data_IF_781589431224
#
_entry.id   IF_781589431224
#
_cell.length_a   1.000
_cell.length_b   1.000
_cell.length_c   1.000
_cell.angle_alpha   90.00
_cell.angle_beta   90.00
_cell.angle_gamma   90.00
#
_symmetry.space_group_name_H-M   'P 1'
#
loop_
_entity.id
_entity.type
_entity.pdbx_description
1 polymer ?
#
# COMPACT_ATOMS: atom_id res chain seq x y z
N UNK A 1 0.04 17.17 3.12
CA UNK A 1 -1.46 17.57 3.05
C UNK A 1 -1.90 16.38 4.37
N UNK A 2 -2.74 16.62 5.55
CA UNK A 2 -3.24 16.25 6.71
C UNK A 2 -3.99 16.83 7.28
N UNK A 3 -4.67 15.95 8.12
CA UNK A 3 -5.92 16.48 9.04
C UNK A 3 -5.45 16.88 10.21
N UNK A 4 -6.03 18.15 10.82
CA UNK A 4 -6.15 18.52 12.33
C UNK A 4 -6.69 18.14 13.11
N UNK A 5 -7.47 16.96 12.64
CA UNK A 5 -8.11 16.21 13.78
C UNK A 5 -7.66 14.59 13.88
N UNK A 6 -6.93 14.22 15.01
CA UNK A 6 -6.60 12.87 15.34
C UNK A 6 -7.39 11.59 15.14
N UNK A 7 -7.03 10.87 14.01
CA UNK A 7 -8.22 9.54 14.15
C UNK A 7 -9.13 10.29 12.54
N UNK A 8 -8.71 11.28 12.11
CA UNK A 8 -9.63 11.42 11.31
C UNK A 8 -9.31 10.43 9.53
N UNK A 9 -10.06 10.20 9.11
CA UNK A 9 -10.12 8.97 7.84
C UNK A 9 -9.75 10.39 6.70
N UNK A 10 -8.65 9.76 5.76
CA UNK A 10 -8.51 10.38 4.61
C UNK A 10 -9.58 9.39 3.53
N UNK A 11 -9.93 10.05 2.41
CA UNK A 11 -10.36 9.52 0.98
C UNK A 11 -9.72 9.96 0.08
N UNK A 12 -9.08 9.29 -1.08
CA UNK A 12 -8.57 10.19 -2.25
C UNK A 12 -8.86 9.35 -3.55
N UNK A 13 -9.53 10.02 -4.35
CA UNK A 13 -10.17 9.67 -5.78
C UNK A 13 -11.63 9.88 -5.63
N UNK A 14 -11.82 8.20 -5.87
CA UNK A 14 -13.94 8.38 -5.70
C UNK A 14 -14.26 8.14 -4.62
N UNK A 15 -13.26 7.80 -3.29
CA UNK A 15 -13.54 7.47 -1.92
C UNK A 15 -14.00 8.62 -0.88
N UNK A 16 -15.04 7.87 -0.33
CA UNK A 16 -15.24 9.24 0.56
C UNK A 16 -15.42 8.55 2.15
N UNK A 17 -14.85 7.26 2.66
CA UNK A 17 -15.06 6.49 3.23
C UNK A 17 -15.97 6.49 4.08
N UNK A 18 -16.58 5.51 3.04
CA UNK A 18 -18.26 5.39 3.69
C UNK A 18 -19.80 7.10 3.59
N UNK A 19 -18.74 7.86 2.97
CA UNK A 19 -19.79 9.46 2.97
C UNK A 19 -19.30 10.05 5.01
N UNK A 20 -17.82 9.57 5.23
CA UNK A 20 -17.46 9.72 6.61
C UNK A 20 -16.05 10.48 6.84
N UNK A 21 -15.21 10.44 5.58
CA UNK A 21 -13.86 10.92 5.58
C UNK A 21 -13.65 12.45 6.28
N UNK A 22 -13.04 12.54 7.03
CA UNK A 22 -12.79 13.68 7.50
C UNK A 22 -12.06 14.59 7.09
N UNK A 23 -10.98 14.10 5.74
CA UNK A 23 -10.15 14.91 4.34
C UNK A 23 -10.74 14.23 3.44
N UNK A 24 -11.20 15.14 2.10
CA UNK A 24 -11.47 14.22 1.04
C UNK A 24 -10.48 14.86 0.11
N UNK A 25 -10.28 14.27 -0.94
CA UNK A 25 -9.20 14.81 -2.28
C UNK A 25 -9.80 13.96 -3.35
N UNK A 26 -10.92 14.67 -3.99
CA UNK A 26 -11.05 14.11 -5.71
C UNK A 26 -10.27 14.05 -6.95
N UNK A 27 -10.40 13.29 -7.39
CA UNK A 27 -9.44 12.87 -8.86
C UNK A 27 -9.49 14.73 -8.97
N UNK A 28 -9.90 15.33 -9.75
CA UNK A 28 -10.22 16.96 -10.46
C UNK A 28 -9.49 17.38 -9.05
N UNK A 29 -9.53 17.51 -7.53
CA UNK A 29 -8.57 18.58 -6.48
C UNK A 29 -6.99 18.30 -6.76
N UNK A 30 -6.90 16.76 -6.70
CA UNK A 30 -5.72 16.05 -6.97
C UNK A 30 -5.18 16.72 -8.27
N UNK A 31 -5.40 16.58 -8.90
CA UNK A 31 -5.04 17.26 -10.45
C UNK A 31 -4.91 18.49 -10.69
N UNK A 32 -5.20 19.03 -9.47
CA UNK A 32 -4.41 20.85 -9.79
C UNK A 32 -3.39 21.29 -8.01
N UNK A 33 -3.15 20.33 -7.58
CA UNK A 33 -1.78 20.33 -7.05
C UNK A 33 -1.05 20.57 -8.04
N UNK A 34 -0.04 21.42 -7.83
CA UNK A 34 1.36 21.34 -8.59
C UNK A 34 2.56 21.31 -7.12
N UNK A 35 3.51 20.03 -7.43
CA UNK A 35 4.59 19.58 -6.30
C UNK A 35 5.37 18.82 -7.11
N UNK A 36 6.60 18.92 -6.95
CA UNK A 36 7.54 17.27 -6.91
C UNK A 36 7.31 15.98 -6.25
N UNK A 37 6.62 16.44 -4.96
CA UNK A 37 6.28 14.91 -4.19
C UNK A 37 5.16 15.69 -3.53
N UNK A 38 4.07 14.57 -3.61
CA UNK A 38 2.71 14.98 -2.59
C UNK A 38 3.03 13.96 -1.33
N UNK A 39 2.96 14.40 -0.12
CA UNK A 39 2.64 13.32 0.98
C UNK A 39 1.24 13.69 1.40
N UNK A 40 0.62 12.96 1.80
CA UNK A 40 -0.91 12.90 1.86
C UNK A 40 -0.73 11.47 3.68
N UNK A 41 -1.02 12.44 4.69
CA UNK A 41 -1.07 11.70 5.66
C UNK A 41 0.42 12.24 6.80
N UNK A 42 0.27 11.72 7.90
CA UNK A 42 1.26 11.61 9.25
C UNK A 42 0.78 10.41 9.97
N UNK A 43 1.15 10.97 11.44
CA UNK A 43 1.20 9.74 12.38
C UNK A 43 -0.22 10.30 13.27
N UNK A 44 -1.00 10.45 13.09
CA UNK A 44 -2.15 11.27 14.12
C UNK A 44 -3.60 10.80 13.16
N UNK A 45 -3.52 10.82 11.54
CA UNK A 45 -4.55 10.70 10.96
C UNK A 45 -5.05 9.17 11.48
N UNK A 46 -6.08 8.66 11.21
CA UNK A 46 -7.12 7.67 10.89
C UNK A 46 -6.50 6.72 9.45
N UNK A 47 -7.24 6.17 8.70
CA UNK A 47 -7.03 5.45 7.71
C UNK A 47 -7.45 6.22 6.37
N UNK A 48 -6.41 5.39 5.58
CA UNK A 48 -6.08 6.58 4.38
C UNK A 48 -6.54 5.12 3.35
N UNK A 49 -7.75 5.72 2.73
CA UNK A 49 -8.92 4.65 1.62
C UNK A 49 -8.50 5.39 0.09
N UNK A 50 -8.42 5.15 -0.68
CA UNK A 50 -8.19 5.07 -2.15
C UNK A 50 -8.59 4.24 -3.57
N UNK A 51 -9.57 5.46 -4.47
CA UNK A 51 -10.77 4.83 -5.10
C UNK A 51 -10.58 5.57 -6.17
N UNK A 52 -9.14 4.63 -7.04
CA UNK A 52 -9.32 4.72 -8.54
C UNK A 52 -8.68 6.19 -8.81
N UNK A 53 -7.97 5.96 -8.23
CA UNK A 53 -6.34 7.33 -8.76
C UNK A 53 -6.24 6.91 -10.34
N UNK A 54 -5.86 7.76 -11.01
CA UNK A 54 -5.97 7.37 -12.44
C UNK A 54 -4.12 8.32 -12.26
N UNK A 55 -3.35 7.65 -13.31
CA UNK A 55 -2.01 7.99 -13.58
C UNK A 55 -2.11 9.54 -14.19
N UNK A 56 -3.36 10.34 -14.79
CA UNK A 56 -3.10 11.72 -14.81
C UNK A 56 -3.44 12.69 -13.81
N UNK A 57 -4.18 11.89 -12.46
CA UNK A 57 -4.53 12.30 -11.33
C UNK A 57 -3.27 13.20 -10.48
N UNK A 58 -2.06 12.55 -10.83
CA UNK A 58 -0.75 12.18 -10.10
C UNK A 58 0.28 12.78 -10.85
N UNK A 59 0.46 12.46 -12.41
CA UNK A 59 1.58 12.52 -13.24
C UNK A 59 2.14 13.78 -13.34
N UNK A 60 1.71 15.07 -12.02
CA UNK A 60 2.66 15.79 -12.22
C UNK A 60 3.29 16.19 -10.67
N UNK A 61 3.05 14.61 -9.75
CA UNK A 61 4.67 14.35 -9.14
C UNK A 61 5.19 13.06 -8.97
N UNK A 62 6.65 13.36 -8.39
CA UNK A 62 7.77 12.39 -9.41
C UNK A 62 7.00 11.70 -8.58
N UNK A 63 7.04 11.58 -7.15
CA UNK A 63 6.61 10.24 -6.28
C UNK A 63 5.34 10.75 -4.91
N UNK A 64 4.75 9.99 -4.62
CA UNK A 64 3.21 9.80 -3.76
C UNK A 64 4.05 9.04 -2.54
N UNK A 65 3.42 9.88 -1.58
CA UNK A 65 3.55 8.95 -0.12
C UNK A 65 2.17 9.39 0.58
N UNK A 66 2.07 7.97 1.23
CA UNK A 66 0.84 7.77 1.75
C UNK A 66 1.27 7.50 3.39
N UNK A 67 0.88 8.05 4.39
CA UNK A 67 1.08 7.87 5.82
C UNK A 67 -0.11 7.87 7.07
N UNK A 68 -0.52 6.87 7.06
CA UNK A 68 -1.20 5.95 8.37
C UNK A 68 -0.78 5.58 9.16
N UNK A 69 0.36 5.96 9.85
CA UNK A 69 1.51 5.60 10.94
C UNK A 69 0.80 5.42 12.04
N UNK A 70 -0.48 6.17 12.61
CA UNK A 70 -1.00 6.23 13.64
C UNK A 70 -1.44 4.65 14.18
N UNK A 71 -1.19 3.96 15.32
CA UNK A 71 -1.10 2.66 15.53
C UNK A 71 -2.40 2.53 15.57
N UNK A 72 -2.87 1.16 14.50
CA UNK A 72 -4.57 0.41 14.18
C UNK A 72 -4.54 1.68 12.93
N UNK A 73 -3.91 2.27 12.12
CA UNK A 73 -4.38 2.93 10.93
C UNK A 73 -3.91 2.29 9.62
N UNK A 74 -4.50 2.30 8.49
CA UNK A 74 -4.26 1.45 6.89
C UNK A 74 -4.47 2.22 6.38
N UNK A 75 -3.90 1.47 5.46
CA UNK A 75 -4.12 2.00 4.23
C UNK A 75 -4.99 1.12 2.93
N UNK A 76 -5.39 1.45 2.15
CA UNK A 76 -6.65 0.79 1.60
C UNK A 76 -6.93 0.84 0.39
N UNK A 77 -6.56 0.26 -0.53
CA UNK A 77 -7.04 0.45 -1.93
C UNK A 77 -8.15 0.01 -2.68
N UNK A 78 -9.19 0.47 -2.53
CA UNK A 78 -10.62 -0.23 -3.15
C UNK A 78 -11.18 0.37 -4.58
N UNK A 79 -12.40 -0.69 -4.55
CA UNK A 79 -13.38 -0.68 -5.61
C UNK A 79 -12.83 -0.33 -7.00
N UNK A 80 -11.86 0.63 -7.39
CA UNK A 80 -11.53 1.01 -8.94
C UNK A 80 -9.61 1.18 -9.00
N UNK A 81 -9.14 0.08 -9.62
CA UNK A 81 -7.94 0.24 -10.01
C UNK A 81 -7.28 1.63 -10.24
N UNK A 82 -5.85 2.19 -9.31
CA UNK A 82 -5.00 2.47 -9.13
C UNK A 82 -3.96 2.56 -9.66
N UNK A 83 -3.42 3.96 -10.50
CA UNK A 83 -1.88 3.71 -11.13
C UNK A 83 -1.35 5.07 -10.92
N UNK A 84 0.17 5.21 -9.90
CA UNK A 84 0.96 5.61 -9.65
C UNK A 84 2.16 5.85 -10.36
N UNK A 85 2.76 7.03 -10.64
CA UNK A 85 4.37 7.02 -10.90
C UNK A 85 5.28 5.75 -9.82
N UNK A 86 5.40 6.89 -8.70
CA UNK A 86 6.29 6.08 -7.29
C UNK A 86 5.66 6.26 -6.71
N UNK A 87 5.42 5.47 -5.33
CA UNK A 87 4.44 5.36 -4.57
C UNK A 87 5.57 5.19 -2.96
N UNK A 88 5.15 5.67 -2.26
CA UNK A 88 5.44 5.01 -0.65
C UNK A 88 4.09 5.00 -0.04
N UNK A 89 4.18 4.18 1.07
CA UNK A 89 2.51 3.69 2.01
C UNK A 89 3.31 3.21 2.67
N UNK A 90 3.15 4.15 4.07
CA UNK A 90 3.69 3.40 5.68
C UNK A 90 2.06 3.31 6.40
N UNK A 91 1.96 2.31 6.84
CA UNK A 91 0.60 1.96 8.10
C UNK A 91 1.09 1.25 9.03
N UNK A 92 0.53 1.48 9.87
CA UNK A 92 0.52 1.13 11.21
C UNK A 92 -0.03 -0.05 11.32
N UNK A 93 -1.15 -0.48 11.02
CA UNK A 93 -1.96 -1.45 10.93
C UNK A 93 -2.00 -2.31 9.95
N UNK A 94 -1.85 -2.45 8.20
CA UNK A 94 -1.57 -3.09 7.20
C UNK A 94 -1.94 -2.02 6.25
N UNK A 95 -1.54 -2.51 5.47
CA UNK A 95 -1.74 -1.94 3.51
C UNK A 95 -3.01 -3.25 3.09
N UNK A 96 -3.71 -3.13 2.38
CA UNK A 96 -4.65 -4.02 1.69
C UNK A 96 -5.29 -3.22 0.15
N UNK A 97 -4.69 -4.26 -0.71
CA UNK A 97 -5.06 -3.99 -2.22
C UNK A 97 -6.41 -4.29 -2.08
N UNK A 98 -7.65 -4.35 -2.34
CA UNK A 98 -8.68 -4.56 -2.77
C UNK A 98 -9.68 -4.56 -4.19
N UNK A 99 -8.19 -3.31 -4.93
CA UNK A 99 -8.41 -3.44 -6.17
C UNK A 99 -6.84 -2.86 -7.05
N UNK A 100 -6.93 -3.42 -8.15
CA UNK A 100 -5.26 -3.56 -8.54
C UNK A 100 -4.64 -2.32 -8.37
N UNK A 101 -3.00 -2.39 -8.19
CA UNK A 101 -2.57 -1.23 -8.24
C UNK A 101 -1.40 -1.24 -9.15
N UNK A 102 -1.44 -0.47 -10.41
CA UNK A 102 -0.19 -0.05 -10.88
C UNK A 102 0.70 0.82 -10.16
N UNK A 103 1.95 0.66 -10.72
CA UNK A 103 2.98 1.52 -10.55
C UNK A 103 4.21 1.81 -11.74
N UNK A 104 4.53 3.09 -11.89
CA UNK A 104 5.48 3.04 -13.21
C UNK A 104 6.64 3.64 -12.58
N UNK A 105 6.98 3.58 -11.43
CA UNK A 105 8.63 3.61 -10.70
C UNK A 105 8.60 2.42 -9.40
N UNK A 106 9.62 3.15 -8.60
CA UNK A 106 9.63 2.43 -7.41
C UNK A 106 8.43 2.42 -6.14
N UNK A 107 8.16 1.22 -5.60
CA UNK A 107 7.06 1.19 -5.03
C UNK A 107 7.73 0.57 -3.74
N UNK A 108 7.37 1.17 -2.51
CA UNK A 108 7.76 0.93 -1.51
C UNK A 108 6.49 0.76 -0.26
N UNK A 109 6.11 -0.22 0.49
CA UNK A 109 5.12 -0.38 1.37
C UNK A 109 5.96 -1.29 2.60
N UNK A 110 5.57 -0.22 3.52
CA UNK A 110 5.68 -0.69 5.30
C UNK A 110 4.35 -0.85 5.76
N UNK A 111 3.65 -1.99 5.94
CA UNK A 111 2.49 -2.48 6.45
C UNK A 111 2.25 -2.31 8.04
N UNK A 112 3.91 -2.59 8.98
CA UNK A 112 3.70 -2.41 9.85
C UNK A 112 4.85 -1.60 10.67
N UNK A 113 4.46 -0.33 10.17
CA UNK A 113 5.32 1.23 10.15
C UNK A 113 5.74 1.23 11.64
N UNK A 114 4.79 1.15 13.24
CA UNK A 114 5.86 1.28 14.50
C UNK A 114 5.95 -0.20 15.09
N UNK A 115 5.93 -0.69 13.98
CA UNK A 115 6.70 -2.29 14.20
C UNK A 115 6.54 -3.39 15.29
N UNK A 116 4.48 -3.23 16.11
CA UNK A 116 4.25 -4.11 16.64
C UNK A 116 3.52 -5.08 16.48
N UNK A 117 3.87 -5.48 15.02
CA UNK A 117 3.50 -7.08 14.72
C UNK A 117 2.35 -7.59 14.59
N UNK A 118 1.20 -5.98 14.27
CA UNK A 118 0.42 -6.14 13.91
C UNK A 118 -0.40 -5.61 12.17
N UNK A 119 1.00 -5.01 11.19
CA UNK A 119 0.45 -4.53 10.62
C UNK A 119 0.99 -5.51 8.91
N UNK A 120 -0.32 -6.35 8.39
CA UNK A 120 0.11 -7.54 7.44
C UNK A 120 -0.23 -6.90 6.23
N UNK A 121 0.40 -7.28 4.83
CA UNK A 121 0.15 -6.62 3.55
C UNK A 121 -0.71 -7.79 2.86
N UNK A 122 -1.68 -7.09 2.43
CA UNK A 122 -2.75 -8.18 1.88
C UNK A 122 -3.27 -7.60 0.33
N UNK A 123 -2.98 -8.99 -0.31
CA UNK A 123 -3.78 -8.07 -1.50
C UNK A 123 -4.95 -9.24 -2.14
N UNK A 124 -6.47 -8.94 -2.04
CA UNK A 124 -7.55 -9.44 -1.74
C UNK A 124 -7.47 -10.38 -3.12
N UNK A 125 -8.25 -11.67 -3.17
CA UNK A 125 -8.13 -12.79 -4.50
C UNK A 125 -8.54 -12.03 -5.34
N UNK A 126 -7.62 -12.45 -6.83
CA UNK A 126 -7.55 -11.98 -8.22
C UNK A 126 -7.29 -10.79 -8.29
N UNK A 127 -6.48 -10.19 -7.20
CA UNK A 127 -6.09 -8.57 -7.61
C UNK A 127 -4.50 -8.36 -8.02
N UNK A 128 -4.17 -7.57 -8.58
CA UNK A 128 -2.70 -7.84 -8.76
C UNK A 128 -2.40 -6.02 -8.77
N UNK A 129 -1.28 -6.48 -7.72
CA UNK A 129 0.41 -5.53 -8.06
C UNK A 129 1.24 -5.64 -9.11
N UNK A 130 1.37 -4.55 -9.86
CA UNK A 130 2.49 -4.62 -10.66
C UNK A 130 3.57 -3.31 -11.03
N UNK A 131 4.56 -3.42 -10.54
CA UNK A 131 5.51 -2.23 -10.40
C UNK A 131 5.61 -2.03 -12.12
N UNK A 132 5.65 -2.12 -13.19
CA UNK A 132 5.98 -2.02 -14.40
C UNK A 132 7.12 -1.84 -14.48
N UNK A 133 7.37 -3.65 -13.89
CA UNK A 133 9.83 -4.31 -14.11
C UNK A 133 10.25 -3.22 -13.10
N UNK A 134 9.36 -2.23 -12.42
CA UNK A 134 10.09 -1.15 -11.12
C UNK A 134 10.91 -2.24 -10.15
N UNK A 135 10.93 -1.85 -8.90
CA UNK A 135 11.61 -2.28 -7.71
C UNK A 135 10.85 -2.27 -7.16
N UNK A 136 10.16 -3.51 -5.81
CA UNK A 136 9.17 -3.42 -4.98
C UNK A 136 10.15 -3.58 -3.59
N UNK A 137 9.56 -3.33 -2.73
CA UNK A 137 9.73 -3.11 -1.38
C UNK A 137 8.90 -3.70 -0.54
N UNK A 138 8.64 -4.41 0.01
CA UNK A 138 7.61 -4.47 1.09
C UNK A 138 7.85 -5.06 2.30
N UNK A 139 7.79 -4.03 4.07
CA UNK A 139 8.23 -4.28 5.06
C UNK A 139 6.67 -4.65 5.29
N UNK A 140 6.14 -6.00 6.36
CA UNK A 140 5.48 -6.24 6.74
C UNK A 140 5.54 -7.35 8.10
N UNK A 141 4.38 -7.71 9.09
CA UNK A 141 4.72 -9.02 10.22
C UNK A 141 4.36 -9.64 9.53
N UNK A 142 3.57 -9.88 8.59
CA UNK A 142 3.29 -10.96 7.42
C UNK A 142 2.62 -10.60 6.07
N UNK A 143 2.52 -11.63 5.27
CA UNK A 143 1.63 -11.27 3.58
C UNK A 143 0.79 -12.01 4.08
N UNK A 144 -0.31 -11.49 3.27
CA UNK A 144 -1.66 -12.36 2.91
C UNK A 144 -1.91 -12.60 1.88
N UNK A 145 -1.89 -13.36 0.21
CA UNK A 145 -1.70 -13.16 -0.85
C UNK A 145 -3.33 -13.75 -0.61
N UNK A 146 -4.06 -13.54 -1.24
CA UNK A 146 -5.28 -13.94 -1.86
C UNK A 146 -5.37 -14.95 -3.59
N UNK A 147 -6.11 -16.43 -3.25
CA UNK A 147 -6.69 -17.14 -4.36
C UNK A 147 -6.33 -16.29 -5.97
N UNK A 148 -5.71 -16.66 -6.73
CA UNK A 148 -5.62 -15.92 -8.29
C UNK A 148 -5.18 -14.51 -7.72
N UNK A 149 -4.52 -13.86 -6.26
CA UNK A 149 -3.63 -12.37 -6.39
C UNK A 149 -2.48 -12.89 -7.59
N UNK A 150 -1.85 -11.61 -7.71
CA UNK A 150 -0.28 -11.55 -8.57
C UNK A 150 0.21 -10.33 -8.22
N UNK A 151 1.92 -10.72 -7.41
CA UNK A 151 2.78 -9.79 -7.48
C UNK A 151 3.25 -9.53 -8.82
N UNK A 152 3.56 -8.60 -9.73
CA UNK A 152 4.48 -8.19 -10.72
C UNK A 152 5.38 -7.03 -10.98
N UNK A 153 6.57 -7.54 -10.56
CA UNK A 153 8.01 -7.18 -10.05
C UNK A 153 9.12 -6.61 -10.87
N UNK A 154 10.11 -5.99 -11.17
CA UNK A 154 11.91 -6.34 -11.38
C UNK A 154 12.31 -6.82 -10.49
N UNK A 155 12.42 -6.12 -9.48
CA UNK A 155 12.78 -6.95 -8.13
C UNK A 155 11.74 -6.84 -7.04
N UNK A 156 11.79 -7.45 -6.35
CA UNK A 156 10.81 -7.96 -4.69
C UNK A 156 11.71 -8.02 -3.87
N UNK A 157 11.67 -7.21 -2.80
CA UNK A 157 12.52 -7.46 -1.76
C UNK A 157 11.38 -6.98 -0.06
N UNK A 158 11.09 -8.45 0.02
CA UNK A 158 10.04 -9.02 1.41
C UNK A 158 11.02 -8.86 2.56
N UNK A 159 10.98 -7.91 3.37
CA UNK A 159 11.32 -7.94 4.57
C UNK A 159 10.68 -8.00 5.87
N UNK A 160 10.75 -8.58 6.86
CA UNK A 160 10.08 -8.38 8.31
C UNK A 160 10.09 -7.09 9.06
N UNK A 161 8.99 -6.49 9.57
CA UNK A 161 8.76 -5.70 10.39
C UNK A 161 9.44 -5.27 11.56
N UNK A 162 9.20 -6.53 12.07
CA UNK A 162 9.83 -7.23 13.44
C UNK A 162 11.07 -7.71 13.26
N UNK A 163 12.21 -7.26 14.24
CA UNK A 163 13.68 -7.74 14.59
C UNK A 163 12.98 -9.35 15.54
N UNK A 164 13.69 -10.16 15.25
CA UNK A 164 13.99 -11.63 15.87
C UNK A 164 12.43 -12.47 15.19
N UNK A 165 11.61 -11.92 14.62
CA UNK A 165 10.45 -12.68 13.75
C UNK A 165 11.58 -13.65 12.96
N UNK A 166 10.48 -15.17 12.43
CA UNK A 166 11.14 -15.87 11.78
C UNK A 166 10.89 -15.99 9.99
N UNK A 167 10.90 -16.10 8.98
CA UNK A 167 10.89 -16.65 8.04
C UNK A 167 10.50 -17.94 7.60
N UNK A 168 9.17 -18.36 7.26
CA UNK A 168 8.61 -19.60 6.45
C UNK A 168 8.65 -19.60 5.46
N UNK A 169 9.48 -20.48 4.76
CA UNK A 169 8.58 -20.48 2.95
C UNK A 169 8.28 -21.99 2.80
N UNK A 170 7.56 -22.31 1.60
CA UNK A 170 6.44 -23.18 1.55
C UNK A 170 5.92 -24.21 2.52
N UNK A 171 6.43 -24.97 3.01
CA UNK A 171 5.60 -25.70 4.27
C UNK A 171 6.74 -24.93 5.83
N UNK A 172 7.82 -24.55 5.44
CA UNK A 172 8.40 -23.98 6.36
C UNK A 172 7.40 -23.17 7.95
N UNK A 173 7.56 -23.32 9.00
CA UNK A 173 7.58 -22.34 9.95
C UNK A 173 7.78 -21.20 9.82
N UNK A 174 7.15 -20.30 9.86
CA UNK A 174 7.48 -19.01 10.66
C UNK A 174 6.21 -17.77 10.95
N UNK A 175 6.96 -16.87 11.58
CA UNK A 175 5.86 -15.48 11.99
C UNK A 175 5.84 -14.63 10.92
N UNK A 176 6.74 -14.83 9.93
CA UNK A 176 6.49 -14.35 8.20
C UNK A 176 6.39 -15.14 7.34
N UNK A 177 5.49 -15.72 6.77
CA UNK A 177 5.33 -17.11 6.09
C UNK A 177 4.80 -16.72 5.13
N UNK A 178 5.09 -17.26 4.05
CA UNK A 178 4.96 -17.60 2.69
C UNK A 178 4.34 -18.76 2.00
N UNK A 179 3.55 -19.66 1.85
CA UNK A 179 3.25 -21.15 1.29
C UNK A 179 3.78 -20.94 0.27
N UNK A 180 3.69 -21.95 -0.56
CA UNK A 180 3.86 -22.05 -2.18
C UNK A 180 3.08 -22.05 -2.78
N UNK A 181 1.78 -21.66 -2.79
CA UNK A 181 0.78 -20.89 -3.43
C UNK A 181 0.99 -19.49 -3.19
N UNK A 182 0.94 -19.12 -2.34
CA UNK A 182 1.79 -17.04 -2.40
C UNK A 182 3.08 -17.41 -3.09
N UNK A 183 3.96 -18.10 -2.98
CA UNK A 183 5.44 -17.84 -3.67
C UNK A 183 4.97 -17.94 -5.08
N UNK A 184 4.09 -19.05 -5.74
CA UNK A 184 3.37 -19.01 -6.93
C UNK A 184 3.37 -17.83 -7.83
N UNK A 185 2.54 -16.62 -6.65
CA UNK A 185 1.64 -15.91 -7.43
C UNK A 185 2.89 -14.33 -7.65
N UNK A 186 4.10 -14.78 -6.95
CA UNK A 186 5.04 -13.99 -7.21
C UNK A 186 6.38 -13.83 -8.85
N UNK A 187 5.80 -12.93 -9.05
CA UNK A 187 7.01 -13.33 -10.69
C UNK A 187 7.66 -12.01 -10.68
N UNK A 188 9.24 -12.12 -10.17
CA UNK A 188 10.23 -10.56 -10.38
C UNK A 188 11.27 -11.48 -10.91
N UNK A 189 12.15 -10.35 -11.34
CA UNK A 189 13.50 -11.05 -11.94
C UNK A 189 14.61 -11.42 -11.16
N UNK A 190 14.24 -10.81 -9.63
CA UNK A 190 15.17 -11.36 -9.00
C UNK A 190 13.99 -11.04 -7.49
N UNK A 191 13.82 -11.84 -6.45
CA UNK A 191 13.55 -11.83 -5.00
C UNK A 191 14.20 -12.35 -3.78
#
# INVERSE_FOLDING_TARGET
>A
IQTNLANATIGLGASNCGGTCGLSLTSTELGKITAGNLIVGDSTNGNITLDGIASTDTDQFTSVTLNATSSGSSVIFENSDSTFQAVTVNAGNGITLSSNLTTNGTTSFDSDSDANGSGIFTISAGQTLNTSSNSLSVSSSNMALGSGSAINSGTATLLISQSGQTIGLGSGAGSFSLDNTELSQITSTDL
#
